data_IF_762489889725
#
_entry.id   IF_762489889725
#
_cell.length_a   1.000
_cell.length_b   1.000
_cell.length_c   1.000
_cell.angle_alpha   90.00
_cell.angle_beta   90.00
_cell.angle_gamma   90.00
#
_symmetry.space_group_name_H-M   'P 1'
#
loop_
_entity.id
_entity.type
_entity.pdbx_description
1 polymer ?
#
# COMPACT_ATOMS: atom_id res chain seq x y z
N UNK A 1 -25.43 2.01 -21.92
CA UNK A 1 -24.19 1.31 -23.08
C UNK A 1 -23.24 2.81 -23.16
N UNK A 2 -23.90 3.50 -23.17
CA UNK A 2 -23.16 5.08 -22.96
C UNK A 2 -22.28 5.46 -21.96
N UNK A 3 -22.68 5.23 -20.82
CA UNK A 3 -21.53 5.19 -19.88
C UNK A 3 -21.08 4.14 -19.45
N UNK A 4 -21.16 2.80 -20.11
CA UNK A 4 -19.70 1.90 -20.04
C UNK A 4 -19.06 2.46 -20.93
N UNK A 5 -19.48 2.50 -21.89
CA UNK A 5 -18.03 3.14 -23.60
C UNK A 5 -17.18 4.37 -22.62
N UNK A 6 -17.85 5.53 -22.57
CA UNK A 6 -17.31 6.65 -21.28
C UNK A 6 -16.31 5.87 -20.27
N UNK A 7 -16.52 5.02 -19.28
CA UNK A 7 -16.29 4.78 -18.61
C UNK A 7 -14.81 3.77 -19.24
N UNK A 8 -15.28 3.36 -20.70
CA UNK A 8 -13.48 2.66 -21.06
C UNK A 8 -13.16 3.40 -21.55
N UNK A 9 -13.24 4.26 -22.50
CA UNK A 9 -12.51 5.64 -22.61
C UNK A 9 -11.57 6.39 -21.84
N UNK A 10 -12.35 6.52 -20.24
CA UNK A 10 -11.74 7.68 -19.76
C UNK A 10 -11.11 6.65 -18.52
N UNK A 11 -10.79 5.20 -18.80
CA UNK A 11 -10.50 4.65 -17.55
C UNK A 11 -9.01 4.80 -17.19
N UNK A 12 -8.33 5.37 -18.26
CA UNK A 12 -6.43 6.15 -17.83
C UNK A 12 -6.74 6.80 -16.56
N UNK A 13 -7.94 7.82 -16.64
CA UNK A 13 -7.60 8.54 -15.81
C UNK A 13 -8.61 8.16 -14.40
N UNK A 14 -9.56 7.43 -13.98
CA UNK A 14 -10.31 6.62 -13.05
C UNK A 14 -9.63 6.12 -12.59
N UNK A 15 -8.62 5.03 -12.94
CA UNK A 15 -7.92 3.65 -12.61
C UNK A 15 -6.66 4.04 -11.79
N UNK A 16 -6.48 4.00 -10.49
CA UNK A 16 -5.45 4.22 -9.60
C UNK A 16 -3.92 2.96 -10.34
N UNK A 17 -4.73 1.85 -10.13
CA UNK A 17 -3.95 0.64 -11.17
C UNK A 17 -3.94 0.22 -12.25
N UNK A 18 -3.61 1.31 -13.11
CA UNK A 18 -3.43 0.86 -14.72
C UNK A 18 -3.59 -0.27 -15.02
N UNK A 19 -2.48 -1.25 -14.45
CA UNK A 19 -1.94 -2.77 -14.90
C UNK A 19 -3.16 -3.35 -13.99
N UNK A 20 -4.01 -3.21 -13.71
CA UNK A 20 -4.95 -3.99 -12.70
C UNK A 20 -5.80 -5.14 -14.06
N UNK A 21 -5.82 -4.95 -14.88
CA UNK A 21 -6.33 -6.01 -15.82
C UNK A 21 -4.96 -7.35 -16.68
N UNK A 22 -3.70 -6.86 -16.61
CA UNK A 22 -2.90 -7.40 -16.66
C UNK A 22 -2.17 -8.74 -15.80
N UNK A 23 -2.07 -7.52 -14.57
CA UNK A 23 -1.20 -7.95 -13.34
C UNK A 23 -2.55 -8.08 -12.25
N UNK A 24 -3.26 -8.37 -12.50
CA UNK A 24 -4.72 -8.77 -11.40
C UNK A 24 -3.97 -10.09 -10.53
N UNK A 25 -3.13 -11.51 -11.01
CA UNK A 25 -3.12 -12.29 -10.52
C UNK A 25 -1.83 -12.45 -9.96
N UNK A 26 -1.33 -10.83 -10.23
CA UNK A 26 0.63 -10.69 -9.56
C UNK A 26 0.67 -10.55 -8.58
N UNK A 27 0.71 -11.01 -7.71
CA UNK A 27 0.56 -11.34 -5.67
C UNK A 27 1.75 -9.47 -5.57
N UNK A 28 3.04 -10.06 -5.99
CA UNK A 28 3.46 -8.69 -5.98
C UNK A 28 3.20 -7.20 -6.31
N UNK A 29 2.33 -6.99 -7.36
CA UNK A 29 1.54 -5.74 -7.91
C UNK A 29 0.61 -5.30 -6.59
N UNK A 30 0.45 -6.05 -5.83
CA UNK A 30 -1.10 -5.68 -5.01
C UNK A 30 -0.02 -5.55 -3.39
N UNK A 31 1.16 -6.08 -3.10
CA UNK A 31 1.47 -6.48 -1.81
C UNK A 31 2.09 -5.27 -0.72
N UNK A 32 1.60 -3.89 -1.45
CA UNK A 32 1.42 -2.82 -0.39
C UNK A 32 0.00 -2.56 -0.24
N UNK A 33 -0.96 -2.88 -0.62
CA UNK A 33 -1.90 -2.88 -0.44
C UNK A 33 -2.50 -3.19 1.09
N UNK A 34 -3.31 -2.81 1.80
CA UNK A 34 -4.13 -3.39 3.08
C UNK A 34 -4.98 -3.99 2.41
N UNK A 35 -4.67 -5.14 3.36
CA UNK A 35 -5.52 -6.50 3.11
C UNK A 35 -7.32 -6.21 3.68
N UNK A 36 -8.09 -6.48 2.86
CA UNK A 36 -9.91 -6.59 3.47
C UNK A 36 -10.01 -4.67 3.64
N UNK A 37 -9.15 -3.90 3.14
CA UNK A 37 -9.19 -2.17 3.60
C UNK A 37 -10.71 -1.92 3.28
N UNK A 38 -11.40 -1.14 4.38
CA UNK A 38 -12.83 -0.36 3.61
C UNK A 38 -12.17 0.56 2.83
N UNK A 39 -12.99 1.26 1.83
CA UNK A 39 -13.19 2.74 1.03
C UNK A 39 -12.60 4.24 1.82
N UNK A 40 -12.07 4.49 1.02
CA UNK A 40 -11.86 5.48 1.87
C UNK A 40 -13.03 6.72 2.11
N UNK A 41 -13.90 6.37 1.64
CA UNK A 41 -15.52 7.27 2.08
C UNK A 41 -15.63 7.16 3.45
N UNK A 42 -15.83 5.60 4.06
CA UNK A 42 -16.08 5.68 5.22
C UNK A 42 -15.61 6.35 6.29
N UNK A 43 -14.70 7.09 6.36
CA UNK A 43 -13.91 7.98 6.86
C UNK A 43 -14.85 9.91 7.15
N UNK A 44 -16.38 9.95 5.96
CA UNK A 44 -16.68 10.69 5.95
C UNK A 44 -17.99 10.66 6.65
N UNK A 45 -18.43 9.45 7.08
CA UNK A 45 -19.29 9.04 8.17
C UNK A 45 -18.61 8.48 9.41
N UNK A 46 -17.35 8.17 9.41
CA UNK A 46 -17.07 7.60 10.63
C UNK A 46 -16.40 8.73 11.79
N UNK A 47 -16.78 8.79 12.96
CA UNK A 47 -16.81 9.33 13.67
C UNK A 47 -14.95 9.86 14.36
N UNK A 48 -14.50 8.11 14.26
CA UNK A 48 -12.61 8.17 13.86
C UNK A 48 -12.60 7.89 12.67
N UNK A 49 -11.30 8.76 12.37
CA UNK A 49 -10.53 8.83 11.15
C UNK A 49 -9.72 8.17 10.86
N UNK A 50 -9.73 7.68 10.25
CA UNK A 50 -9.01 5.93 9.69
C UNK A 50 -7.56 6.27 8.17
N UNK A 51 -5.94 6.55 8.93
CA UNK A 51 -5.53 6.56 7.87
C UNK A 51 -5.50 6.00 6.18
N UNK A 52 -5.80 6.98 5.45
CA UNK A 52 -5.69 6.28 3.67
C UNK A 52 -4.85 5.67 3.15
N UNK A 53 -4.17 4.93 2.46
CA UNK A 53 -3.30 4.30 1.72
C UNK A 53 -2.99 5.28 0.87
N UNK A 54 -1.46 5.70 0.73
CA UNK A 54 -0.60 6.95 0.17
C UNK A 54 0.99 6.29 -0.10
N UNK A 55 1.25 7.00 -0.88
CA UNK A 55 2.89 7.24 -1.67
C UNK A 55 3.47 8.49 -1.38
N UNK A 56 4.47 8.38 -0.39
CA UNK A 56 5.38 9.53 -0.73
C UNK A 56 6.66 9.34 -0.93
N UNK A 57 7.05 9.79 -3.03
CA UNK A 57 8.11 10.25 -3.38
C UNK A 57 9.16 11.30 -2.77
N UNK A 58 8.09 12.61 -2.47
CA UNK A 58 8.87 13.55 -2.28
C UNK A 58 9.85 13.01 -0.71
N UNK A 59 11.10 13.42 -0.78
CA UNK A 59 12.12 13.36 0.24
C UNK A 59 12.67 14.30 0.11
N UNK A 60 13.40 14.35 1.01
CA UNK A 60 15.13 15.45 1.43
C UNK A 60 16.10 14.35 1.43
N UNK A 61 17.08 14.71 0.67
CA UNK A 61 18.00 13.42 -0.01
C UNK A 61 19.68 14.24 0.53
N UNK A 62 20.37 13.62 1.36
CA UNK A 62 21.68 13.78 1.48
C UNK A 62 22.46 12.57 1.30
N UNK A 63 23.77 12.77 0.83
CA UNK A 63 25.13 11.96 0.88
C UNK A 63 26.26 12.77 1.00
N UNK A 64 26.88 11.35 1.92
CA UNK A 64 27.83 11.82 2.33
C UNK A 64 28.99 10.70 1.79
N UNK A 65 30.20 11.16 1.41
CA UNK A 65 31.55 10.70 1.05
C UNK A 65 32.77 10.10 1.90
N UNK A 66 32.72 8.67 2.59
CA UNK A 66 33.94 8.42 3.65
C UNK A 66 34.74 7.63 2.52
N UNK A 67 36.08 8.36 2.20
CA UNK A 67 36.30 7.16 0.93
C UNK A 67 35.69 6.43 0.38
N UNK A 68 35.81 4.94 0.09
CA UNK A 68 34.95 3.90 -0.93
C UNK A 68 33.52 3.77 -0.28
N UNK A 69 33.21 4.35 0.82
CA UNK A 69 32.24 4.08 1.37
C UNK A 69 31.26 5.63 1.02
N UNK A 70 29.70 5.01 0.60
CA UNK A 70 28.92 6.24 0.24
C UNK A 70 27.56 6.02 2.01
N UNK A 71 27.89 7.23 2.02
CA UNK A 71 26.70 6.98 3.36
C UNK A 71 25.02 8.30 2.67
N UNK A 72 24.01 7.75 2.16
CA UNK A 72 22.84 7.95 2.40
C UNK A 72 22.15 8.18 3.21
N UNK A 73 21.34 9.48 3.17
CA UNK A 73 20.51 10.00 4.04
C UNK A 73 19.31 10.67 3.47
N UNK A 74 17.89 9.93 3.11
CA UNK A 74 16.51 10.35 3.54
C UNK A 74 15.80 10.29 4.16
N UNK A 75 15.19 11.19 3.95
CA UNK A 75 13.80 12.06 5.16
C UNK A 75 12.77 12.12 4.50
N UNK A 76 11.91 11.55 5.01
CA UNK A 76 9.97 11.76 3.99
C UNK A 76 9.57 11.73 5.45
N UNK A 77 8.96 13.13 4.87
CA UNK A 77 8.03 13.75 5.93
C UNK A 77 6.18 12.92 5.54
N UNK A 78 5.66 12.66 6.36
CA UNK A 78 4.77 12.33 7.13
C UNK A 78 3.63 12.94 7.88
N UNK A 79 2.50 13.64 7.25
CA UNK A 79 1.29 14.40 8.03
C UNK A 79 0.74 13.36 8.69
N UNK A 80 0.45 13.20 9.66
CA UNK A 80 -0.07 12.40 10.57
C UNK A 80 -1.51 12.83 11.17
N UNK A 81 -2.72 13.18 10.87
CA UNK A 81 -3.65 13.53 11.66
C UNK A 81 -4.74 12.81 12.07
N UNK A 82 -5.11 11.26 11.80
CA UNK A 82 -5.83 10.41 11.96
C UNK A 82 -5.60 9.91 13.41
N UNK A 83 -7.26 8.89 13.56
CA UNK A 83 -7.17 8.57 14.73
C UNK A 83 -7.05 7.09 14.75
N UNK A 84 -7.36 6.29 13.98
CA UNK A 84 -6.24 4.80 13.55
C UNK A 84 -5.03 4.71 12.40
N UNK A 85 -3.98 4.47 12.99
CA UNK A 85 -3.07 4.48 11.94
C UNK A 85 -2.57 3.69 10.62
N UNK A 86 -2.03 3.87 9.84
CA UNK A 86 -1.65 3.31 8.51
C UNK A 86 -1.57 1.24 9.26
N UNK A 87 -2.08 0.74 8.68
CA UNK A 87 -1.53 -0.47 8.96
C UNK A 87 -0.13 -1.42 8.74
N UNK A 88 0.43 -0.34 7.33
CA UNK A 88 2.13 -0.53 7.55
C UNK A 88 2.46 0.43 6.92
N UNK A 89 3.32 0.85 7.34
CA UNK A 89 4.63 1.44 6.90
C UNK A 89 5.79 1.04 5.68
N UNK A 90 5.75 0.81 4.47
CA UNK A 90 6.97 0.24 4.09
C UNK A 90 7.98 1.28 3.01
N UNK A 91 9.01 1.26 3.11
CA UNK A 91 10.12 1.38 2.62
C UNK A 91 10.36 0.56 1.01
N UNK A 92 10.54 1.33 0.49
CA UNK A 92 10.95 0.82 -1.13
C UNK A 92 12.41 1.54 -1.60
N UNK A 93 13.27 0.67 -1.75
CA UNK A 93 14.33 1.32 -2.77
C UNK A 93 15.04 0.15 -4.00
N UNK A 94 15.59 0.59 -4.86
CA UNK A 94 16.04 -0.17 -5.84
C UNK A 94 17.50 -0.11 -5.61
N UNK A 95 17.63 -1.71 -5.41
CA UNK A 95 19.36 -1.41 -4.63
C UNK A 95 19.96 -2.84 -5.49
N UNK A 96 21.29 -2.74 -5.12
CA UNK A 96 22.23 -3.49 -5.82
C UNK A 96 23.77 -3.46 -5.65
N UNK A 97 24.51 -4.45 -5.10
CA UNK A 97 25.58 -4.77 -4.36
C UNK A 97 24.83 -5.32 -3.09
N UNK A 98 25.90 -4.41 -1.98
CA UNK A 98 25.38 -5.21 -0.37
C UNK A 98 25.09 -3.89 0.71
N UNK A 99 24.25 -3.00 -0.11
CA UNK A 99 23.87 -2.16 1.27
C UNK A 99 23.15 -2.08 2.50
N UNK A 100 23.20 -1.55 3.50
CA UNK A 100 23.16 -1.36 4.74
C UNK A 100 21.74 -0.45 5.11
N UNK A 101 20.12 -1.01 4.73
CA UNK A 101 19.22 0.12 5.46
C UNK A 101 19.43 0.17 7.01
N UNK A 102 19.36 1.04 7.50
CA UNK A 102 18.87 1.26 8.44
C UNK A 102 17.52 2.57 8.19
N UNK A 103 16.55 1.93 8.97
CA UNK A 103 15.06 3.29 8.81
C UNK A 103 15.17 3.33 10.80
N UNK A 104 14.57 4.47 10.36
CA UNK A 104 14.29 5.20 11.84
C UNK A 104 12.84 5.96 11.82
N UNK A 105 12.29 6.35 12.95
CA UNK A 105 10.85 7.22 12.88
C UNK A 105 11.44 7.92 14.13
N UNK A 106 11.47 9.80 13.26
CA UNK A 106 11.43 10.65 14.67
C UNK A 106 9.83 11.27 14.82
N UNK A 107 9.36 11.20 16.02
CA UNK A 107 7.85 10.97 15.91
C UNK A 107 7.90 12.59 16.29
N UNK A 108 6.32 13.36 16.40
CA UNK A 108 6.48 14.71 16.72
C UNK A 108 6.33 15.48 18.05
N UNK A 109 6.72 14.20 18.92
CA UNK A 109 6.90 14.34 20.26
C UNK A 109 8.43 14.70 20.33
N UNK A 110 8.99 13.79 19.63
CA UNK A 110 10.76 14.23 19.67
C UNK A 110 11.34 12.73 19.98
N UNK A 111 10.48 11.71 20.26
CA UNK A 111 11.44 10.98 20.22
C UNK A 111 11.79 10.09 18.89
N UNK A 112 12.96 10.01 18.67
CA UNK A 112 13.61 8.86 17.33
C UNK A 112 13.82 7.30 18.25
N UNK A 113 13.25 6.49 17.17
CA UNK A 113 13.35 5.06 17.51
C UNK A 113 14.16 4.49 15.81
N UNK A 114 15.08 3.49 16.30
CA UNK A 114 15.87 3.28 15.06
C UNK A 114 14.55 1.76 15.20
N UNK A 115 14.40 1.63 13.88
CA UNK A 115 13.41 0.54 13.77
C UNK A 115 14.04 -0.38 13.60
N UNK A 116 14.51 -0.36 12.10
CA UNK A 116 15.33 -2.13 11.73
C UNK A 116 16.68 -1.25 10.76
N UNK A 117 17.49 -2.52 11.51
CA UNK A 117 18.83 -2.77 10.35
C UNK A 117 18.96 -3.55 9.46
N UNK A 118 19.16 -3.56 8.07
CA UNK A 118 18.43 -4.92 7.49
C UNK A 118 19.92 -4.98 6.15
N UNK A 119 20.76 -5.38 6.71
CA UNK A 119 22.02 -5.57 5.48
C UNK A 119 21.04 -6.21 4.22
N UNK A 120 21.40 -5.71 2.88
CA UNK A 120 21.45 -6.72 1.81
C UNK A 120 22.36 -7.24 1.48
N UNK A 121 22.35 -8.47 0.93
CA UNK A 121 22.92 -9.52 1.03
C UNK A 121 23.54 -9.51 -0.63
N UNK A 122 24.02 -9.30 -1.58
CA UNK A 122 24.11 -9.73 -2.86
C UNK A 122 23.39 -9.05 -3.88
N UNK A 123 22.80 -8.05 -3.82
CA UNK A 123 21.21 -7.76 -4.56
C UNK A 123 21.82 -8.03 -5.83
N UNK A 124 21.22 -8.45 -6.60
CA UNK A 124 21.23 -7.97 -8.40
C UNK A 124 20.63 -7.41 -8.72
N UNK A 125 20.18 -5.96 -8.52
CA UNK A 125 19.64 -4.75 -9.01
C UNK A 125 18.11 -5.70 -8.86
N UNK A 126 17.46 -5.40 -7.31
CA UNK A 126 16.04 -5.47 -7.49
C UNK A 126 15.43 -4.16 -6.55
N UNK A 127 14.09 -4.20 -6.19
CA UNK A 127 13.55 -3.43 -5.81
C UNK A 127 13.61 -4.24 -3.80
N UNK A 128 13.91 -3.77 -3.10
CA UNK A 128 14.20 -3.85 -1.78
C UNK A 128 13.18 -3.63 -1.65
N UNK A 129 12.14 -4.20 -0.20
CA UNK A 129 11.22 -3.83 0.38
C UNK A 129 11.33 -3.96 1.64
N UNK A 130 10.96 -3.02 2.19
CA UNK A 130 11.31 -3.47 3.94
C UNK A 130 10.05 -2.92 5.30
N UNK A 131 9.55 -3.65 5.50
CA UNK A 131 7.80 -3.82 5.73
C UNK A 131 8.08 -2.84 7.50
N UNK A 132 7.98 -2.16 7.58
CA UNK A 132 7.72 -1.47 9.60
C UNK A 132 6.31 -2.20 10.28
N UNK A 133 5.54 -2.94 10.10
CA UNK A 133 4.53 -3.29 10.55
C UNK A 133 5.00 -5.14 11.04
N UNK A 134 5.71 -5.79 10.26
CA UNK A 134 6.30 -6.84 9.87
C UNK A 134 7.55 -6.99 10.73
N UNK A 135 8.76 -6.35 10.80
CA UNK A 135 10.34 -6.03 10.49
C UNK A 135 10.51 -5.12 12.05
N UNK A 136 9.88 -4.69 12.67
CA UNK A 136 10.10 -3.52 13.53
C UNK A 136 9.11 -4.57 14.86
N UNK A 137 8.68 -5.49 15.27
CA UNK A 137 8.00 -5.92 16.27
C UNK A 137 8.17 -5.90 18.09
N UNK A 138 9.85 -5.85 17.90
CA UNK A 138 10.69 -5.81 18.81
C UNK A 138 10.94 -4.42 19.51
N UNK A 139 11.14 -3.66 18.19
CA UNK A 139 11.90 -2.21 18.62
C UNK A 139 10.19 -1.41 19.27
N UNK A 140 9.28 -1.82 18.63
CA UNK A 140 8.20 -1.34 19.19
C UNK A 140 7.44 -1.48 20.07
N UNK A 141 7.90 -2.93 20.26
CA UNK A 141 7.41 -3.58 21.92
C UNK A 141 8.30 -2.49 23.31
N UNK A 142 9.54 -2.80 22.82
CA UNK A 142 10.66 -2.24 23.63
C UNK A 142 10.49 -0.51 23.67
N UNK A 143 9.59 -0.04 23.20
CA UNK A 143 9.09 1.49 22.95
C UNK A 143 8.46 1.69 24.20
N UNK A 144 7.44 0.64 23.45
CA UNK A 144 5.80 1.22 23.88
C UNK A 144 6.00 0.52 25.49
N UNK A 145 6.94 -0.29 25.61
CA UNK A 145 6.74 -1.40 27.18
C UNK A 145 7.33 -0.14 28.58
N UNK A 146 8.38 0.76 28.29
CA UNK A 146 8.62 1.83 29.03
C UNK A 146 7.84 2.86 29.52
N UNK A 147 6.57 2.56 28.74
CA UNK A 147 5.65 3.72 29.41
C UNK A 147 4.46 2.82 30.20
N UNK A 148 4.32 1.51 30.33
CA UNK A 148 3.54 0.27 30.88
C UNK A 148 3.95 -0.03 32.47
N UNK A 149 3.14 -0.10 33.26
CA UNK A 149 3.43 -0.65 34.67
C UNK A 149 3.30 -1.97 34.57
N UNK A 150 5.00 -2.96 35.29
CA UNK A 150 5.13 -3.93 35.68
C UNK A 150 3.74 -4.98 35.95
N UNK A 151 2.68 -4.30 36.76
CA UNK A 151 1.55 -5.25 36.68
C UNK A 151 0.45 -5.36 36.10
N UNK A 152 0.27 -4.47 34.90
CA UNK A 152 -0.27 -4.57 33.71
C UNK A 152 0.69 -5.12 32.52
N UNK A 153 1.70 -5.44 32.57
CA UNK A 153 2.03 -6.44 30.83
C UNK A 153 2.06 -7.60 31.08
N UNK A 154 0.27 -7.54 30.33
CA UNK A 154 -0.10 -8.93 29.74
C UNK A 154 0.16 -9.09 28.77
N UNK A 155 0.93 -8.36 27.80
CA UNK A 155 0.41 -8.64 26.16
C UNK A 155 1.67 -9.16 26.01
N UNK A 156 1.63 -10.38 24.82
CA UNK A 156 3.11 -10.87 24.45
C UNK A 156 3.47 -10.30 23.25
N UNK A 157 4.91 -10.20 23.17
CA UNK A 157 5.27 -9.47 22.27
C UNK A 157 5.13 -9.61 20.50
N UNK A 158 4.44 -10.65 20.37
CA UNK A 158 3.98 -11.41 19.55
C UNK A 158 2.71 -10.61 19.07
N UNK A 159 1.55 -10.39 19.91
CA UNK A 159 0.42 -9.56 19.31
C UNK A 159 0.52 -8.08 19.54
N UNK A 160 1.46 -7.32 19.28
CA UNK A 160 1.54 -6.14 19.39
C UNK A 160 1.66 -5.80 17.46
N UNK A 161 1.00 -4.54 17.37
CA UNK A 161 0.81 -3.60 16.09
C UNK A 161 1.64 -2.75 16.14
N UNK A 162 3.04 -2.74 15.22
CA UNK A 162 4.09 -2.10 15.29
C UNK A 162 3.51 -0.02 14.96
N UNK A 163 2.88 -0.43 14.44
CA UNK A 163 2.28 0.79 13.63
C UNK A 163 1.40 1.80 14.71
N UNK A 164 0.71 0.73 15.18
CA UNK A 164 -0.34 1.18 16.67
C UNK A 164 0.14 1.90 17.64
N UNK A 165 1.53 1.39 18.28
CA UNK A 165 2.45 1.79 18.81
C UNK A 165 3.23 3.04 18.48
N UNK A 166 3.72 2.85 17.45
CA UNK A 166 4.34 4.10 16.64
C UNK A 166 3.66 5.38 16.47
N UNK A 167 3.01 4.82 16.34
CA UNK A 167 1.50 6.46 16.10
C UNK A 167 0.87 7.06 16.96
N UNK A 168 0.88 6.15 18.05
CA UNK A 168 0.47 6.72 19.87
C UNK A 168 1.51 7.38 20.48
N UNK A 169 0.37 8.00 21.34
CA UNK A 169 0.83 8.97 22.93
C UNK A 169 1.70 8.16 23.05
N UNK A 170 2.87 8.51 23.88
CA UNK A 170 3.77 8.03 24.68
C UNK A 170 3.57 8.01 25.75
N UNK A 171 2.51 7.29 26.65
CA UNK A 171 1.44 7.26 28.11
C UNK A 171 1.24 6.07 28.50
N UNK A 172 0.83 5.65 29.58
CA UNK A 172 0.36 4.27 29.86
C UNK A 172 -1.01 3.86 29.47
N UNK A 173 -1.28 2.58 29.13
CA UNK A 173 -1.42 1.83 28.28
C UNK A 173 -1.58 1.74 26.57
N UNK A 174 -0.48 2.23 25.86
CA UNK A 174 0.20 2.60 24.74
C UNK A 174 0.25 1.22 23.86
N UNK A 175 0.05 -0.02 25.28
CA UNK A 175 0.22 -1.25 24.33
C UNK A 175 -0.86 -1.89 24.22
N UNK A 176 -2.15 -1.45 25.40
CA UNK A 176 -3.25 -2.41 24.97
C UNK A 176 -4.08 -1.07 24.71
N UNK A 177 -4.18 0.29 25.07
CA UNK A 177 -5.22 1.12 23.99
C UNK A 177 -4.95 2.08 23.67
N UNK A 178 -3.77 2.34 22.64
CA UNK A 178 -2.94 3.52 22.11
C UNK A 178 -3.97 4.32 22.28
N UNK A 179 -3.70 5.95 22.18
CA UNK A 179 -4.38 6.83 22.02
C UNK A 179 -3.74 7.94 21.07
N UNK A 180 -3.89 7.82 19.65
CA UNK A 180 -3.46 8.83 18.46
C UNK A 180 -2.55 9.30 18.83
N UNK A 181 -1.07 9.68 18.79
CA UNK A 181 -0.27 10.85 18.19
C UNK A 181 -0.41 11.66 16.99
N UNK A 182 -0.79 12.70 16.97
CA UNK A 182 -1.42 13.57 15.69
C UNK A 182 0.13 14.37 15.36
N UNK A 183 0.44 14.61 14.12
CA UNK A 183 1.36 15.54 13.96
C UNK A 183 2.46 15.03 12.73
N UNK A 184 3.68 15.65 12.51
CA UNK A 184 4.40 15.37 11.45
C UNK A 184 5.75 14.44 12.05
N UNK A 185 5.58 13.11 11.07
CA UNK A 185 6.26 12.07 11.69
C UNK A 185 7.71 11.92 10.39
N UNK A 186 8.73 11.99 10.56
CA UNK A 186 9.63 11.80 10.11
C UNK A 186 10.39 10.73 9.60
N UNK A 187 10.24 9.50 8.68
CA UNK A 187 10.36 8.58 8.19
C UNK A 187 11.80 8.57 7.80
N UNK A 188 13.05 8.05 8.49
CA UNK A 188 14.40 8.32 7.66
C UNK A 188 15.02 6.57 7.50
N UNK A 189 15.67 6.92 6.08
CA UNK A 189 16.40 5.73 5.42
C UNK A 189 17.66 6.17 5.78
N UNK A 190 18.72 6.19 6.61
CA UNK A 190 19.90 5.97 6.72
C UNK A 190 20.77 4.61 5.72
N UNK A 191 21.16 4.99 4.66
CA UNK A 191 22.02 3.56 3.73
C UNK A 191 23.66 3.82 3.77
N UNK A 192 23.92 2.41 4.22
CA UNK A 192 25.58 2.76 4.42
C UNK A 192 25.80 1.73 2.93
N UNK A 193 26.37 2.24 1.74
CA UNK A 193 27.00 1.89 0.65
C UNK A 193 28.74 0.83 1.05
N UNK A 194 28.96 0.17 1.15
CA UNK A 194 30.27 -0.13 1.45
C UNK A 194 31.24 -0.08 0.25
N UNK A 195 30.41 -0.42 -1.05
CA UNK A 195 30.95 -0.23 -1.99
C UNK A 195 30.54 0.92 -2.87
N UNK A 196 31.78 1.36 -3.82
CA UNK A 196 31.40 2.65 -4.85
C UNK A 196 30.65 1.67 -6.13
N UNK A 197 30.54 0.44 -6.36
CA UNK A 197 29.75 0.04 -6.74
C UNK A 197 28.17 -0.69 -6.27
N UNK A 198 28.13 0.06 -5.30
CA UNK A 198 26.69 -0.46 -4.42
C UNK A 198 26.01 1.10 -4.87
N UNK A 199 24.55 0.60 -5.19
CA UNK A 199 23.62 1.60 -5.69
C UNK A 199 22.61 1.56 -4.69
N UNK A 200 21.92 2.56 -4.44
CA UNK A 200 20.55 2.66 -3.98
C UNK A 200 19.73 3.63 -4.61
N UNK A 201 18.55 3.48 -5.41
CA UNK A 201 18.06 4.54 -6.24
C UNK A 201 16.44 4.33 -5.87
N UNK A 202 15.69 4.93 -6.70
CA UNK A 202 14.10 4.75 -6.73
C UNK A 202 13.43 5.14 -5.17
N UNK A 203 14.08 5.41 -4.33
CA UNK A 203 13.49 5.40 -2.76
C UNK A 203 12.10 6.29 -2.79
N UNK A 204 11.36 5.04 -1.90
CA UNK A 204 10.09 6.24 -1.78
C UNK A 204 9.24 5.27 -0.41
N UNK A 205 8.38 6.02 0.11
CA UNK A 205 7.55 5.22 1.19
C UNK A 205 5.76 4.77 0.69
N UNK A 206 5.40 3.28 0.79
CA UNK A 206 4.23 3.19 0.72
C UNK A 206 3.50 3.23 2.05
N UNK A 207 2.61 4.04 2.65
CA UNK A 207 1.35 3.49 3.59
C UNK A 207 0.66 3.04 3.02
N UNK A 208 0.55 1.97 3.66
CA UNK A 208 -0.79 0.92 4.11
C UNK A 208 -1.85 1.32 4.90
N UNK A 209 -2.84 2.16 4.06
CA UNK A 209 -4.05 2.40 4.83
C UNK A 209 -4.85 1.33 5.92
N UNK A 210 -5.19 2.43 6.30
CA UNK A 210 -6.97 1.32 7.67
C UNK A 210 -8.12 1.43 6.63
N UNK A 211 -7.67 2.49 5.57
CA UNK A 211 -8.88 2.82 4.48
C UNK A 211 -7.80 3.04 3.08
N UNK A 212 -8.67 2.38 2.13
CA UNK A 212 -7.98 2.39 0.53
C UNK A 212 -9.01 2.30 -0.45
N UNK A 213 -8.51 2.72 -1.28
CA UNK A 213 -9.54 3.28 -2.52
C UNK A 213 -11.01 3.52 -2.44
N UNK A 214 -11.33 3.58 -3.54
CA UNK A 214 -12.56 3.91 -3.94
C UNK A 214 -13.80 2.73 -2.91
N UNK A 215 -13.66 1.69 -3.45
CA UNK A 215 -13.95 0.27 -3.32
C UNK A 215 -13.62 -0.47 -2.18
N UNK A 216 -12.49 0.56 -1.59
CA UNK A 216 -12.04 -0.67 -0.87
C UNK A 216 -10.67 -1.81 -1.21
N UNK A 217 -10.25 -2.74 -0.35
CA UNK A 217 -9.37 -3.79 -1.35
C UNK A 217 -9.93 -5.08 -0.93
N UNK A 218 -9.58 -6.11 -1.22
CA UNK A 218 -10.15 -7.63 -1.10
C UNK A 218 -9.31 -8.50 0.09
N UNK A 219 -9.04 -9.55 0.30
CA UNK A 219 -8.52 -10.37 1.03
C UNK A 219 -6.95 -10.24 0.51
N UNK A 220 -6.52 -10.49 -0.54
CA UNK A 220 -5.79 -10.25 -1.68
C UNK A 220 -5.01 -8.78 -2.08
N UNK A 221 -5.58 -8.14 -1.30
CA UNK A 221 -4.67 -6.75 -1.02
C UNK A 221 -5.31 -6.11 -2.67
N UNK A 222 -5.88 -6.90 -3.14
CA UNK A 222 -6.39 -6.11 -4.87
C UNK A 222 -7.42 -4.74 -4.69
N UNK A 223 -7.19 -3.90 -5.12
CA UNK A 223 -8.02 -2.87 -5.57
C UNK A 223 -9.17 -3.18 -6.22
N UNK A 224 -10.62 -3.08 -5.36
CA UNK A 224 -11.73 -3.13 -5.92
C UNK A 224 -12.07 -2.36 -7.50
N UNK A 225 -11.71 -1.30 -6.68
CA UNK A 225 -12.29 0.13 -7.80
C UNK A 225 -11.50 -0.76 -9.35
N UNK A 226 -10.45 -0.45 -9.34
CA UNK A 226 -9.34 -0.77 -10.65
C UNK A 226 -9.89 -2.66 -11.38
N UNK A 227 -10.12 -3.19 -10.26
CA UNK A 227 -10.79 -4.62 -10.82
C UNK A 227 -11.92 -4.66 -11.75
N UNK A 228 -13.17 -3.58 -11.51
CA UNK A 228 -14.04 -3.80 -11.68
C UNK A 228 -14.03 -2.96 -13.15
N UNK A 229 -13.42 -1.55 -12.99
CA UNK A 229 -13.05 -1.05 -14.43
C UNK A 229 -12.10 -1.77 -15.64
N UNK A 230 -11.65 -2.20 -15.24
CA UNK A 230 -10.79 -3.69 -15.63
C UNK A 230 -11.57 -4.54 -16.68
N UNK A 231 -12.75 -5.09 -15.67
CA UNK A 231 -13.72 -5.71 -15.90
C UNK A 231 -14.75 -5.13 -17.35
N UNK A 232 -14.84 -3.84 -17.26
CA UNK A 232 -16.14 -3.50 -18.09
C UNK A 232 -15.61 -3.84 -19.55
N UNK A 233 -14.35 -3.01 -19.74
CA UNK A 233 -14.05 -3.66 -21.13
C UNK A 233 -14.30 -5.04 -22.17
N UNK A 234 -14.09 -6.04 -20.78
CA UNK A 234 -14.42 -7.55 -21.22
C UNK A 234 -16.54 -8.11 -20.80
N UNK A 235 -16.69 -6.96 -20.44
CA UNK A 235 -17.91 -7.37 -20.01
C UNK A 235 -18.91 -6.47 -21.07
N UNK A 236 -18.23 -5.79 -21.82
CA UNK A 236 -18.82 -4.91 -22.96
C UNK A 236 -18.93 -5.57 -24.06
N UNK A 237 -17.56 -6.19 -24.68
CA UNK A 237 -17.24 -7.35 -25.67
C UNK A 237 -18.18 -7.89 -25.84
N UNK A 238 -18.13 -8.44 -24.62
CA UNK A 238 -19.16 -9.82 -24.73
C UNK A 238 -20.16 -9.54 -24.55
N UNK A 239 -21.54 -8.83 -24.20
CA UNK A 239 -22.76 -8.59 -24.43
C UNK A 239 -22.83 -8.13 -26.04
N UNK A 240 -22.24 -7.33 -26.35
CA UNK A 240 -22.24 -6.44 -27.63
C UNK A 240 -21.90 -7.82 -29.02
N UNK A 241 -21.25 -9.04 -28.61
CA UNK A 241 -20.63 -10.03 -29.50
C UNK A 241 -22.29 -11.35 -29.59
N UNK A 242 -22.26 -11.32 -28.00
CA UNK A 242 -23.50 -12.13 -27.93
C UNK A 242 -25.04 -11.40 -28.17
N UNK A 243 -25.19 -10.49 -28.43
CA UNK A 243 -25.88 -9.42 -29.03
C UNK A 243 -26.57 -9.83 -30.37
N UNK A 244 -25.33 -9.40 -30.87
CA UNK A 244 -24.98 -9.34 -32.44
C UNK A 244 -25.36 -10.58 -33.07
N UNK A 245 -24.81 -11.58 -32.27
CA UNK A 245 -24.70 -13.49 -32.95
C UNK A 245 -26.44 -13.68 -32.87
N UNK A 246 -26.66 -13.19 -31.15
CA UNK A 246 -28.41 -13.43 -31.22
C UNK A 246 -29.59 -12.92 -32.15
N UNK A 247 -29.17 -11.90 -32.32
CA UNK A 247 -29.68 -11.14 -33.53
C UNK A 247 -29.81 -11.75 -35.06
N UNK A 248 -28.86 -11.72 -35.23
CA UNK A 248 -28.47 -12.55 -36.69
C UNK A 248 -29.27 -13.64 -37.16
N UNK A 249 -29.07 -14.37 -35.55
CA UNK A 249 -29.31 -15.94 -35.84
C UNK A 249 -31.07 -15.90 -35.83
N UNK A 250 -31.31 -14.84 -34.84
CA UNK A 250 -32.91 -15.00 -35.04
C UNK A 250 -33.67 -14.16 -36.26
N UNK A 251 -32.83 -13.08 -37.30
CA UNK A 251 -33.01 -12.56 -38.48
C UNK A 251 -33.21 -13.67 -39.25
N UNK A 252 -31.86 -14.40 -39.23
CA UNK A 252 -32.24 -15.40 -40.25
C UNK A 252 -33.05 -16.26 -40.56
N UNK A 253 -33.01 -16.81 -39.23
CA UNK A 253 -34.03 -17.69 -38.81
C UNK A 253 -35.73 -17.30 -38.95
N UNK A 254 -35.97 -16.07 -38.79
CA UNK A 254 -37.66 -15.38 -39.24
C UNK A 254 -37.79 -15.27 -40.53
N UNK A 255 -36.83 -14.77 -40.95
CA UNK A 255 -36.68 -14.79 -42.85
C UNK A 255 -36.84 -15.62 -43.37
N UNK A 256 -35.90 -16.77 -42.85
CA UNK A 256 -36.27 -18.00 -43.55
C UNK A 256 -37.70 -19.12 -43.04
N UNK A 257 -38.12 -18.43 -42.00
CA UNK A 257 -39.49 -18.93 -41.45
C UNK A 257 -40.59 -18.11 -42.18
N UNK A 258 -40.45 -17.11 -42.25
CA UNK A 258 -41.77 -16.12 -43.22
C UNK A 258 -41.90 -16.55 -44.77
N UNK A 259 -40.09 -16.96 -45.32
CA UNK A 259 -40.40 -17.59 -46.84
C UNK A 259 -41.10 -19.13 -47.01
N UNK A 260 -41.05 -19.79 -46.12
CA UNK A 260 -41.26 -21.18 -46.35
C UNK A 260 -42.57 -21.34 -45.29
N UNK A 261 -43.63 -20.43 -45.21
CA UNK A 261 -44.79 -20.81 -44.81
C UNK A 261 -44.86 -20.87 -43.50
N UNK A 262 -43.91 -20.96 -42.25
CA UNK A 262 -44.12 -20.98 -40.85
C UNK A 262 -44.38 -22.57 -40.27
N UNK A 263 -44.61 -22.80 -38.93
CA UNK A 263 -44.78 -23.91 -38.73
C UNK A 263 -46.35 -23.96 -38.25
N UNK A 264 -47.13 -25.09 -39.48
CA UNK A 264 -48.55 -25.21 -39.41
C UNK A 264 -48.68 -26.13 -38.22
#
# INVERSE_FOLDING_TARGET
LFIFILIVLINSYIVPFPEASSRWRDITYWEDNPTSAPPVWVNWFSSAKRAPSLIIKEHTFSEEKMGKIKLTRTVFEYEYSYDLPPLDVIFHGYTKGSPVIILSIERPDGHIIELVKRPISRSDGKTTRVSIAKDTRIESYNFGVKYEKPEHNRIEREMVKPTSILFSEAKEGILVHPTPLKGTYKIIAEIILPSENDIVEDVYLSLSGSVSGWLGTDNSKRDIWSGIIAGVKWALLIGLLTAFTAVSIGVIYGVMSAYLGGWK
#
